data_IF_153743383693
#
_entry.id   IF_153743383693
#
_cell.length_a   1.000
_cell.length_b   1.000
_cell.length_c   1.000
_cell.angle_alpha   90.00
_cell.angle_beta   90.00
_cell.angle_gamma   90.00
#
_symmetry.space_group_name_H-M   'P 1'
#
loop_
_entity.id
_entity.type
_entity.pdbx_description
1 polymer ?
#
# COMPACT_ATOMS: atom_id res chain seq x y z
N UNK A 1 5.91 -13.14 -7.29
CA UNK A 1 5.52 -10.96 -6.74
C UNK A 1 4.59 -11.77 -5.82
N UNK A 2 3.14 -12.22 -6.16
CA UNK A 2 1.97 -12.20 -5.63
C UNK A 2 1.94 -13.01 -4.61
N UNK A 3 2.81 -14.49 -4.39
CA UNK A 3 3.07 -15.37 -3.57
C UNK A 3 3.79 -14.40 -2.10
N UNK A 4 4.61 -13.47 -2.36
CA UNK A 4 5.66 -13.11 -1.51
C UNK A 4 4.77 -12.34 -0.84
N UNK A 5 3.71 -11.13 -1.18
CA UNK A 5 3.02 -10.65 -0.63
C UNK A 5 1.68 -10.92 0.06
N UNK A 6 0.95 -12.03 -0.52
CA UNK A 6 0.43 -13.22 0.53
C UNK A 6 0.88 -13.33 1.48
N UNK A 7 1.97 -13.84 1.77
CA UNK A 7 2.65 -14.08 2.86
C UNK A 7 2.61 -13.35 3.79
N UNK A 8 3.34 -11.96 3.30
CA UNK A 8 3.42 -10.86 3.92
C UNK A 8 2.32 -9.72 4.58
N UNK A 9 1.16 -9.85 3.94
CA UNK A 9 -0.21 -9.70 4.45
C UNK A 9 -0.37 -10.66 6.00
N UNK A 10 -0.04 -11.65 6.16
CA UNK A 10 -0.13 -12.53 7.38
C UNK A 10 0.67 -12.52 8.16
N UNK A 11 2.02 -12.10 8.40
CA UNK A 11 3.22 -11.52 8.93
C UNK A 11 3.89 -9.76 8.66
N UNK A 12 3.17 -9.10 9.33
CA UNK A 12 4.17 -7.73 9.04
C UNK A 12 5.49 -7.07 9.38
N UNK A 13 5.96 -8.88 9.75
CA UNK A 13 7.67 -7.99 9.88
C UNK A 13 8.15 -8.85 8.77
N UNK A 14 7.06 -9.78 7.65
CA UNK A 14 7.99 -9.73 6.23
C UNK A 14 7.76 -8.76 5.30
N UNK A 15 7.34 -8.07 5.40
CA UNK A 15 6.78 -6.59 4.82
C UNK A 15 8.00 -6.33 4.19
N UNK A 16 9.34 -5.56 4.57
CA UNK A 16 10.81 -5.22 4.58
C UNK A 16 11.23 -6.16 3.48
N UNK A 17 11.35 -7.59 3.43
CA UNK A 17 11.93 -8.07 2.61
C UNK A 17 10.95 -8.79 1.78
N UNK A 18 9.70 -8.70 1.38
CA UNK A 18 8.81 -9.32 0.47
C UNK A 18 9.03 -8.00 -0.50
N UNK A 19 8.85 -6.40 0.07
CA UNK A 19 8.92 -5.08 -1.04
C UNK A 19 10.35 -5.00 -1.52
N UNK A 20 11.69 -5.31 -1.07
CA UNK A 20 12.80 -5.91 -1.93
C UNK A 20 12.89 -6.74 -2.43
N UNK A 21 12.20 -8.04 -2.67
CA UNK A 21 12.31 -8.94 -3.17
C UNK A 21 11.54 -8.18 -4.48
N UNK A 22 10.50 -7.72 -4.12
CA UNK A 22 9.65 -7.25 -5.95
C UNK A 22 10.15 -5.95 -6.26
N UNK A 23 11.08 -5.19 -5.47
CA UNK A 23 11.59 -3.58 -5.88
C UNK A 23 12.68 -3.89 -6.68
N UNK A 24 13.39 -5.36 -6.31
CA UNK A 24 14.35 -6.24 -7.08
C UNK A 24 14.14 -6.42 -8.71
N UNK A 25 12.90 -7.08 -8.69
CA UNK A 25 12.11 -7.46 -10.11
C UNK A 25 11.71 -6.62 -10.98
N UNK A 26 11.65 -5.04 -10.65
CA UNK A 26 11.17 -4.08 -10.78
C UNK A 26 12.20 -3.25 -11.14
N UNK A 27 13.45 -3.60 -11.08
CA UNK A 27 14.64 -2.82 -10.96
C UNK A 27 14.00 -1.25 -10.48
N UNK A 28 13.62 -1.70 -9.50
CA UNK A 28 13.39 -0.06 -8.51
C UNK A 28 14.48 -0.05 -7.03
N UNK A 29 14.54 1.26 -7.05
CA UNK A 29 15.78 1.20 -5.94
C UNK A 29 14.95 1.09 -4.63
N UNK A 30 13.91 1.89 -4.34
CA UNK A 30 12.60 1.47 -3.05
C UNK A 30 11.54 0.85 -3.25
N UNK A 31 11.15 0.14 -2.55
CA UNK A 31 9.32 0.08 -2.31
C UNK A 31 8.96 0.09 -1.31
N UNK A 32 7.70 0.48 -1.22
CA UNK A 32 6.79 1.09 0.02
C UNK A 32 5.72 0.57 -0.08
N UNK A 33 4.85 0.07 1.21
CA UNK A 33 3.48 -0.22 1.59
C UNK A 33 3.11 1.09 2.81
N UNK A 34 1.69 1.14 2.48
CA UNK A 34 0.96 2.37 3.30
C UNK A 34 -0.60 1.44 3.35
N UNK A 35 -0.30 1.27 4.81
CA UNK A 35 -2.17 0.61 5.28
C UNK A 35 -2.56 1.89 5.49
N UNK A 36 -3.18 2.59 4.81
CA UNK A 36 -4.30 3.97 4.91
C UNK A 36 -5.53 3.46 6.09
N UNK A 37 -5.71 3.95 6.84
CA UNK A 37 -7.50 3.89 7.40
C UNK A 37 -8.08 5.00 7.86
N UNK A 38 -9.22 5.43 8.54
CA UNK A 38 -10.20 6.30 8.79
C UNK A 38 -8.84 6.82 10.14
N UNK A 39 -8.45 5.90 10.89
CA UNK A 39 -7.41 6.24 11.75
C UNK A 39 -5.91 6.34 12.05
N UNK A 40 -5.46 6.49 10.85
CA UNK A 40 -3.89 7.05 10.80
C UNK A 40 -3.37 5.40 9.58
N UNK A 41 -2.04 5.85 9.68
CA UNK A 41 -1.87 5.41 8.45
C UNK A 41 -0.25 4.40 8.93
N UNK A 42 0.06 3.23 8.72
CA UNK A 42 1.13 2.22 9.15
C UNK A 42 1.65 2.51 7.63
N UNK A 43 2.81 2.45 7.58
CA UNK A 43 3.78 2.42 7.08
C UNK A 43 4.98 1.68 6.95
N UNK A 44 5.43 0.63 5.42
CA UNK A 44 6.61 -0.18 5.64
C UNK A 44 7.05 0.16 4.50
N UNK A 45 8.68 -0.24 4.48
CA UNK A 45 9.92 0.38 3.49
C UNK A 45 10.13 -1.21 3.22
N UNK A 46 10.78 -1.22 1.94
CA UNK A 46 11.95 -2.11 1.68
C UNK A 46 13.07 -2.62 1.98
N UNK A 47 13.53 -3.47 2.55
CA UNK A 47 15.09 -3.16 3.02
C UNK A 47 16.19 -2.96 2.41
N UNK A 48 16.64 -1.86 2.87
CA UNK A 48 17.55 -0.69 2.62
C UNK A 48 16.57 0.46 2.34
N UNK A 49 15.43 0.93 2.57
CA UNK A 49 14.84 2.47 2.24
C UNK A 49 13.84 2.99 3.57
N UNK A 50 14.39 1.92 4.76
CA UNK A 50 14.05 2.49 6.18
C UNK A 50 14.40 4.07 6.38
N UNK A 51 15.43 4.29 6.01
CA UNK A 51 15.38 5.57 6.09
C UNK A 51 15.39 6.61 4.97
N UNK A 52 14.47 6.47 4.06
CA UNK A 52 14.04 7.32 3.31
C UNK A 52 12.93 7.51 3.66
N UNK A 53 11.87 6.12 4.48
CA UNK A 53 11.16 5.81 4.85
C UNK A 53 11.12 7.36 6.09
N UNK A 54 11.97 7.01 7.02
CA UNK A 54 11.93 7.37 8.03
C UNK A 54 12.13 9.38 8.25
N UNK A 55 12.86 9.45 6.73
CA UNK A 55 12.42 10.70 5.94
C UNK A 55 11.07 11.51 5.86
N UNK A 56 10.68 10.69 5.11
CA UNK A 56 9.34 11.06 4.70
C UNK A 56 8.15 10.96 5.93
N UNK A 57 8.41 10.23 6.86
CA UNK A 57 7.57 10.91 8.08
C UNK A 57 7.83 12.22 8.91
N UNK A 58 9.13 11.62 9.40
CA UNK A 58 9.61 13.07 9.82
C UNK A 58 9.39 14.20 9.29
N UNK A 59 9.50 14.50 8.20
CA UNK A 59 8.95 16.14 7.22
C UNK A 59 7.45 16.02 7.13
N UNK A 60 6.40 15.21 7.35
CA UNK A 60 5.33 15.36 7.10
C UNK A 60 4.97 15.10 5.19
N UNK A 61 6.34 14.25 4.99
CA UNK A 61 6.32 14.22 2.93
C UNK A 61 4.57 13.70 2.85
N UNK A 62 4.45 12.44 3.61
CA UNK A 62 3.64 11.46 3.39
C UNK A 62 2.16 12.28 3.28
N UNK A 63 1.91 13.83 4.18
CA UNK A 63 0.44 14.42 3.55
C UNK A 63 0.84 15.45 2.38
N UNK A 64 1.93 15.41 2.58
CA UNK A 64 2.60 16.35 0.88
C UNK A 64 2.63 15.88 0.03
N UNK A 65 2.58 14.27 -0.48
CA UNK A 65 3.24 13.86 -1.43
C UNK A 65 1.90 13.67 -2.77
N UNK A 66 1.46 14.32 -3.16
CA UNK A 66 0.65 14.85 -4.24
C UNK A 66 0.22 13.15 -5.05
N UNK A 67 0.93 11.95 -4.87
CA UNK A 67 1.00 10.62 -5.86
C UNK A 67 -0.32 10.16 -4.96
N UNK A 68 -0.10 10.12 -3.73
CA UNK A 68 -1.22 9.90 -2.41
C UNK A 68 -2.42 10.23 -2.91
N UNK A 69 -2.16 11.69 -2.69
CA UNK A 69 -4.09 12.09 -2.90
C UNK A 69 -4.27 11.79 -4.29
N UNK A 70 -3.56 12.47 -5.19
CA UNK A 70 -4.44 11.57 -6.57
C UNK A 70 -4.65 10.09 -6.72
N UNK A 71 -3.89 9.46 -6.51
CA UNK A 71 -3.98 7.95 -6.41
C UNK A 71 -5.35 7.32 -5.57
N UNK A 72 -5.22 8.17 -4.24
CA UNK A 72 -6.71 7.63 -3.51
C UNK A 72 -7.71 8.06 -4.05
N UNK A 73 -7.67 9.55 -4.89
CA UNK A 73 -8.83 9.84 -5.73
C UNK A 73 -9.29 8.80 -6.92
N UNK A 74 -8.13 8.39 -7.31
CA UNK A 74 -8.81 7.57 -8.22
C UNK A 74 -9.23 6.17 -7.56
N UNK A 75 -8.26 5.45 -6.91
CA UNK A 75 -9.08 4.55 -5.79
C UNK A 75 -10.66 4.45 -5.76
N UNK A 76 -10.98 6.03 -5.26
CA UNK A 76 -12.27 5.86 -4.86
C UNK A 76 -13.30 5.67 -5.77
N UNK A 77 -13.35 6.04 -6.77
CA UNK A 77 -13.95 5.66 -8.38
C UNK A 77 -13.91 4.91 -8.59
N UNK A 78 -12.99 3.26 -8.08
CA UNK A 78 -13.32 2.35 -8.59
C UNK A 78 -11.44 1.64 -8.52
N UNK A 79 -11.68 0.02 -8.84
CA UNK A 79 -10.36 -0.35 -8.58
C UNK A 79 -9.17 0.34 -9.99
N UNK A 80 -8.35 0.50 -9.13
CA UNK A 80 -7.46 0.85 -9.87
C UNK A 80 -6.03 -0.25 -10.20
N UNK A 81 -5.67 -0.14 -11.23
CA UNK A 81 -4.71 -0.91 -11.90
C UNK A 81 -3.21 -0.38 -11.36
N UNK A 82 -2.07 -0.05 -12.50
CA UNK A 82 -0.89 0.30 -12.41
C UNK A 82 -1.15 2.06 -12.90
N UNK A 83 -0.60 2.72 -11.56
CA UNK A 83 -0.50 4.45 -11.74
C UNK A 83 0.90 4.18 -11.86
N UNK A 84 1.86 5.28 -12.52
CA UNK A 84 2.87 6.16 -12.91
C UNK A 84 2.54 7.72 -12.84
N UNK A 85 3.70 8.07 -12.45
CA UNK A 85 3.78 9.73 -12.69
C UNK A 85 2.58 10.45 -13.59
N UNK A 86 2.95 9.65 -14.89
CA UNK A 86 2.47 10.56 -16.35
C UNK A 86 1.14 10.80 -16.37
N UNK A 87 0.73 9.17 -15.15
CA UNK A 87 -0.85 8.52 -15.20
C UNK A 87 -1.55 10.14 -14.49
N UNK A 88 -0.88 10.05 -13.56
CA UNK A 88 -1.53 10.86 -12.25
C UNK A 88 -0.67 12.21 -12.56
N UNK A 89 -0.18 12.84 -13.45
CA UNK A 89 0.15 14.08 -13.43
C UNK A 89 0.92 14.46 -15.31
N UNK A 90 0.80 15.88 -15.44
CA UNK A 90 1.60 15.95 -16.65
C UNK A 90 3.04 16.60 -16.30
N UNK A 91 3.78 16.52 -17.10
CA UNK A 91 5.07 17.04 -17.18
C UNK A 91 5.24 18.27 -16.28
N UNK A 92 4.58 19.47 -16.65
CA UNK A 92 4.55 20.88 -16.15
C UNK A 92 4.42 20.77 -14.44
N UNK A 93 3.32 19.60 -14.17
CA UNK A 93 2.98 19.72 -12.69
C UNK A 93 4.30 18.88 -12.10
N UNK A 94 4.47 17.55 -12.38
CA UNK A 94 5.99 17.07 -12.07
C UNK A 94 6.84 18.17 -11.66
N UNK A 95 7.13 18.99 -12.84
CA UNK A 95 8.13 20.27 -12.87
C UNK A 95 8.29 21.24 -11.76
N UNK A 96 6.81 21.42 -11.31
CA UNK A 96 6.80 22.27 -10.18
C UNK A 96 6.22 21.95 -9.36
N UNK A 97 6.57 21.03 -8.91
CA UNK A 97 6.02 20.13 -7.82
C UNK A 97 7.53 20.51 -6.09
N UNK A 98 6.21 20.96 -5.18
CA UNK A 98 7.78 21.01 -4.10
C UNK A 98 8.32 19.01 -4.04
N UNK A 99 7.18 17.96 -3.85
CA UNK A 99 7.82 16.87 -3.46
C UNK A 99 8.63 16.60 -4.46
N UNK A 100 8.54 16.76 -5.29
CA UNK A 100 9.61 16.32 -6.82
C UNK A 100 10.81 16.86 -6.60
N UNK A 101 10.85 18.18 -5.97
CA UNK A 101 11.96 18.96 -6.29
C UNK A 101 12.76 19.03 -4.56
N UNK A 102 12.04 18.76 -3.85
CA UNK A 102 13.01 18.97 -2.30
C UNK A 102 12.86 17.68 -1.74
N UNK A 103 12.51 16.79 -2.03
CA UNK A 103 12.38 14.92 -1.71
C UNK A 103 12.69 14.34 -2.32
N UNK A 104 12.10 13.69 -4.08
CA UNK A 104 12.31 12.63 -5.01
C UNK A 104 13.47 12.52 -5.02
N UNK A 105 14.02 13.79 -5.57
CA UNK A 105 14.85 14.11 -6.26
C UNK A 105 16.18 14.05 -5.18
N UNK A 106 16.06 13.97 -4.13
CA UNK A 106 17.23 13.58 -2.96
C UNK A 106 17.25 12.52 -2.73
N UNK A 107 16.17 11.51 -2.42
CA UNK A 107 16.14 10.08 -1.70
C UNK A 107 15.65 9.32 -2.98
N UNK A 108 16.39 9.55 -4.64
CA UNK A 108 15.99 8.49 -5.73
C UNK A 108 14.44 8.09 -5.99
N UNK A 109 13.53 9.00 -5.46
CA UNK A 109 12.24 8.69 -5.97
C UNK A 109 11.64 9.31 -6.68
N UNK A 110 12.02 9.68 -7.85
CA UNK A 110 11.78 10.02 -9.23
C UNK A 110 11.15 9.65 -9.84
N UNK A 111 10.89 8.19 -10.19
CA UNK A 111 9.89 7.69 -11.06
C UNK A 111 9.43 6.54 -10.09
N UNK A 112 7.66 6.89 -10.20
CA UNK A 112 6.67 5.98 -9.81
C UNK A 112 6.14 5.31 -10.32
N UNK A 113 6.17 3.72 -9.63
CA UNK A 113 4.58 2.96 -10.04
C UNK A 113 3.92 1.94 -8.97
N UNK A 114 2.78 2.02 -8.62
CA UNK A 114 2.07 1.79 -8.01
C UNK A 114 0.47 1.82 -8.38
N UNK A 115 -0.10 1.11 -6.80
CA UNK A 115 -1.62 0.96 -7.10
C UNK A 115 -1.95 0.86 -5.70
N UNK A 116 -3.26 1.36 -5.95
CA UNK A 116 -4.61 1.58 -4.82
C UNK A 116 -5.09 0.24 -4.28
N UNK A 117 -5.17 -0.41 -3.54
CA UNK A 117 -5.91 -1.80 -3.22
C UNK A 117 -7.07 -1.38 -2.27
N UNK A 118 -8.23 -1.26 -2.34
CA UNK A 118 -9.70 -0.82 -1.60
C UNK A 118 -9.91 -2.13 -0.54
N UNK A 119 -9.96 -1.62 0.84
CA UNK A 119 -10.18 -3.27 1.26
C UNK A 119 -11.26 -3.63 2.42
N UNK A 120 -11.42 -1.99 2.64
CA UNK A 120 -12.70 -1.53 3.38
C UNK A 120 -12.76 0.08 3.33
N UNK A 121 -14.63 0.25 3.75
CA UNK A 121 -14.81 1.88 3.53
C UNK A 121 -13.62 2.53 3.63
N UNK A 122 -13.17 3.55 2.98
CA UNK A 122 -11.95 4.09 3.07
C UNK A 122 -10.55 3.88 3.54
N UNK A 123 -10.53 2.76 3.36
CA UNK A 123 -9.24 2.09 3.56
C UNK A 123 -8.83 1.42 2.98
N UNK A 124 -7.40 1.26 2.24
CA UNK A 124 -6.89 1.00 1.16
C UNK A 124 -5.24 0.71 1.51
N UNK A 125 -4.59 -0.33 0.98
CA UNK A 125 -3.17 -0.64 0.74
C UNK A 125 -2.75 -0.47 -0.33
N UNK A 126 -2.00 0.72 -0.26
CA UNK A 126 -0.98 1.22 -0.87
C UNK A 126 0.56 0.51 -1.22
N UNK A 127 0.84 0.04 -2.43
CA UNK A 127 2.20 -0.38 -3.07
C UNK A 127 2.90 0.20 -3.92
N UNK A 128 3.59 0.90 -3.71
CA UNK A 128 4.87 1.93 -4.64
C UNK A 128 6.01 1.46 -4.38
N UNK A 129 6.63 1.43 -5.89
CA UNK A 129 8.22 1.30 -6.35
C UNK A 129 8.55 2.53 -7.05
N UNK A 130 9.83 2.89 -6.53
CA UNK A 130 10.42 3.80 -7.25
C UNK A 130 11.17 4.12 -7.48
N UNK A 131 11.94 4.63 -8.48
CA UNK A 131 13.18 4.79 -9.18
C UNK A 131 14.08 5.63 -8.89
N UNK A 132 15.25 5.73 -9.00
CA UNK A 132 16.28 7.04 -9.11
C UNK A 132 16.03 7.32 -10.73
N UNK A 133 16.78 8.88 -10.73
CA UNK A 133 16.52 9.50 -11.99
C UNK A 133 17.49 8.72 -12.98
N UNK A 134 18.49 8.17 -12.27
CA UNK A 134 19.41 7.47 -13.47
C UNK A 134 19.09 6.18 -14.07
N UNK A 135 17.71 5.84 -13.03
CA UNK A 135 17.13 4.58 -13.57
C UNK A 135 15.89 4.80 -14.96
N UNK A 136 15.36 5.97 -14.77
CA UNK A 136 14.62 6.60 -15.86
C UNK A 136 13.43 5.91 -15.25
N UNK A 137 12.15 6.25 -16.04
CA UNK A 137 11.11 5.98 -16.36
C UNK A 137 10.57 4.47 -16.46
N UNK A 138 9.56 4.01 -15.85
CA UNK A 138 8.92 2.28 -16.56
C UNK A 138 8.30 2.14 -18.02
N UNK A 139 8.95 1.91 -18.90
CA UNK A 139 8.38 2.30 -20.23
C UNK A 139 8.30 0.58 -20.99
N UNK A 140 7.85 0.24 -22.04
CA UNK A 140 7.70 -0.46 -22.85
C UNK A 140 7.42 -2.12 -22.13
N UNK A 141 8.12 -2.99 -22.39
CA UNK A 141 7.90 -4.99 -21.47
C UNK A 141 8.15 -4.05 -20.23
N UNK A 142 9.11 -3.52 -19.87
CA UNK A 142 9.00 -3.16 -18.06
C UNK A 142 7.88 -2.38 -17.72
N UNK A 143 7.29 -2.19 -18.26
CA UNK A 143 5.62 -1.20 -17.75
C UNK A 143 5.00 -2.39 -18.21
N UNK A 144 4.97 -3.08 -18.93
CA UNK A 144 3.68 -4.55 -18.97
C UNK A 144 4.20 -5.21 -17.76
N UNK A 145 5.42 -5.82 -17.48
CA UNK A 145 6.00 -6.72 -16.61
C UNK A 145 5.31 -5.89 -15.23
N UNK A 146 5.64 -4.58 -15.17
CA UNK A 146 5.06 -4.27 -13.82
C UNK A 146 3.90 -4.05 -13.29
N UNK A 147 2.93 -3.78 -14.51
CA UNK A 147 1.52 -3.76 -14.61
C UNK A 147 1.11 -5.57 -14.35
N UNK A 148 1.39 -6.43 -15.04
CA UNK A 148 1.18 -8.06 -14.88
C UNK A 148 0.99 -8.26 -13.37
N UNK A 149 2.32 -7.98 -12.56
CA UNK A 149 2.82 -8.38 -11.49
C UNK A 149 1.98 -7.22 -10.29
N UNK A 150 1.59 -6.16 -10.18
CA UNK A 150 1.12 -5.47 -9.63
C UNK A 150 -0.50 -5.69 -9.95
N UNK A 151 -1.24 -5.78 -10.84
CA UNK A 151 -2.74 -6.49 -10.88
C UNK A 151 -2.60 -7.48 -10.16
N UNK A 152 -1.59 -8.59 -10.48
CA UNK A 152 -1.51 -10.22 -9.35
C UNK A 152 -1.66 -9.88 -7.96
N UNK A 153 -0.81 -8.99 -7.85
CA UNK A 153 -0.27 -8.49 -6.12
C UNK A 153 -1.77 -7.93 -6.00
N UNK A 154 -2.70 -6.78 -5.93
CA UNK A 154 -3.84 -6.91 -6.38
C UNK A 154 -4.81 -7.55 -5.97
N UNK A 155 -5.01 -8.15 -6.68
CA UNK A 155 -6.11 -9.26 -6.59
C UNK A 155 -5.51 -10.40 -5.65
N UNK A 156 -4.60 -10.65 -5.05
CA UNK A 156 -4.17 -11.66 -3.87
C UNK A 156 -3.80 -10.77 -2.69
N UNK A 157 -3.77 -9.83 -2.54
CA UNK A 157 -3.63 -8.97 -1.41
C UNK A 157 -5.52 -8.64 -0.96
N UNK A 158 -6.37 -8.02 -1.97
CA UNK A 158 -7.46 -7.43 -1.83
C UNK A 158 -8.27 -8.78 -1.04
N UNK A 159 -7.84 -10.22 -1.74
CA UNK A 159 -8.63 -11.33 -1.30
C UNK A 159 -8.36 -11.75 -0.10
N UNK A 160 -6.82 -11.69 0.29
CA UNK A 160 -6.25 -12.29 1.66
C UNK A 160 -7.04 -11.37 2.97
N UNK A 161 -7.13 -10.06 1.95
CA UNK A 161 -8.10 -8.95 3.16
C UNK A 161 -9.20 -9.30 3.46
N UNK A 162 -9.84 -9.45 2.57
CA UNK A 162 -11.27 -9.69 2.69
C UNK A 162 -11.60 -11.59 3.21
N UNK A 163 -10.60 -12.79 2.92
CA UNK A 163 -10.70 -13.60 3.70
C UNK A 163 -10.49 -13.31 5.38
N UNK A 164 -9.35 -13.00 5.48
CA UNK A 164 -9.50 -12.44 7.03
C UNK A 164 -10.09 -11.28 7.50
N UNK A 165 -11.15 -10.64 7.00
CA UNK A 165 -12.16 -10.20 7.38
C UNK A 165 -13.55 -10.92 8.10
N UNK A 166 -13.26 -11.94 6.96
CA UNK A 166 -14.28 -13.17 6.86
C UNK A 166 -14.21 -13.90 8.15
N UNK A 167 -13.27 -14.51 8.11
CA UNK A 167 -12.61 -15.44 9.25
C UNK A 167 -13.08 -14.86 10.99
N UNK A 168 -12.71 -13.54 10.93
CA UNK A 168 -12.68 -12.69 12.29
C UNK A 168 -14.86 -12.64 12.29
N UNK A 169 -15.22 -12.53 11.55
CA UNK A 169 -16.93 -12.47 11.49
C UNK A 169 -16.93 -13.51 11.73
N UNK A 170 -16.56 -14.80 11.65
CA UNK A 170 -17.09 -16.39 11.73
C UNK A 170 -16.43 -16.97 12.54
N UNK A 171 -15.69 -16.52 13.38
CA UNK A 171 -15.07 -16.79 14.93
C UNK A 171 -16.25 -16.07 15.76
N UNK A 172 -16.62 -14.91 15.80
CA UNK A 172 -17.53 -14.09 16.31
C UNK A 172 -18.42 -14.83 16.30
N UNK A 173 -18.75 -14.99 14.95
CA UNK A 173 -20.68 -16.03 15.01
C UNK A 173 -20.17 -17.39 15.65
N UNK A 174 -19.33 -17.97 16.05
CA UNK A 174 -19.18 -19.53 16.72
C UNK A 174 -19.39 -19.05 17.68
N UNK A 175 -18.20 -18.32 18.21
CA UNK A 175 -18.31 -18.10 19.62
C UNK A 175 -19.99 -17.32 20.37
N UNK A 176 -20.77 -16.66 19.44
CA UNK A 176 -21.67 -15.99 19.96
C UNK A 176 -22.61 -17.04 20.18
N UNK A 177 -22.93 -18.10 19.36
CA UNK A 177 -23.17 -19.79 20.02
C UNK A 177 -23.31 -20.14 21.27
N UNK A 178 -21.70 -20.36 21.86
CA UNK A 178 -21.70 -20.66 22.77
C UNK A 178 -21.94 -19.83 24.47
N UNK A 179 -22.60 -18.83 24.04
CA UNK A 179 -23.38 -18.32 25.18
C UNK A 179 -22.67 -16.88 25.77
N UNK A 180 -21.08 -16.74 26.31
CA UNK A 180 -21.08 -15.54 26.82
C UNK A 180 -20.97 -14.07 24.78
N UNK A 181 -20.86 -13.09 25.59
CA UNK A 181 -21.03 -12.07 24.97
C UNK A 181 -19.09 -12.20 24.39
N UNK A 182 -19.01 -11.64 22.68
CA UNK A 182 -17.90 -11.93 22.07
C UNK A 182 -17.60 -10.40 21.50
N UNK A 183 -16.42 -10.67 21.44
CA UNK A 183 -15.83 -9.30 20.51
C UNK A 183 -14.75 -9.32 19.53
N UNK A 184 -14.26 -9.11 18.63
CA UNK A 184 -13.50 -9.12 18.21
C UNK A 184 -13.06 -7.65 17.59
N UNK A 185 -11.47 -7.29 18.20
CA UNK A 185 -11.03 -5.46 18.13
C UNK A 185 -9.94 -5.71 17.31
N UNK A 186 -10.12 -4.70 16.50
CA UNK A 186 -8.63 -4.23 15.27
C UNK A 186 -7.42 -3.96 16.44
N UNK A 187 -6.11 -4.10 15.88
CA UNK A 187 -5.50 -3.60 16.75
C UNK A 187 -4.79 -2.53 17.73
N UNK A 188 -5.71 -1.58 17.61
CA UNK A 188 -5.97 -0.39 17.56
C UNK A 188 -6.86 0.26 19.11
N UNK A 189 -7.51 -1.17 19.13
CA UNK A 189 -8.66 -1.92 20.61
C UNK A 189 -9.95 -1.43 20.36
N UNK A 190 -9.68 -0.97 19.34
CA UNK A 190 -11.51 -0.84 18.37
C UNK A 190 -12.56 -1.71 18.58
N UNK A 191 -13.99 -2.16 18.44
CA UNK A 191 -14.65 -3.17 18.14
C UNK A 191 -14.29 -3.17 16.84
N UNK A 192 -14.16 -4.32 15.88
CA UNK A 192 -14.50 -4.72 14.16
C UNK A 192 -15.88 -5.24 14.42
N UNK A 193 -16.10 -6.09 15.46
CA UNK A 193 -17.12 -6.89 15.01
C UNK A 193 -17.29 -7.50 16.62
N UNK A 194 -18.57 -7.33 16.77
CA UNK A 194 -19.60 -7.96 18.20
C UNK A 194 -20.95 -8.89 18.09
N UNK A 195 -20.39 -9.92 19.08
CA UNK A 195 -21.49 -10.79 18.92
C UNK A 195 -23.13 -10.06 19.54
N UNK A 196 -24.17 -10.03 19.34
CA UNK A 196 -25.61 -9.16 19.63
C UNK A 196 -25.73 -9.06 21.33
N UNK A 197 -25.17 -10.21 22.08
CA UNK A 197 -25.04 -9.96 23.43
C UNK A 197 -24.16 -9.33 24.05
N UNK A 198 -22.82 -8.59 22.87
CA UNK A 198 -21.70 -7.53 23.01
C UNK A 198 -22.16 -5.91 23.18
N UNK A 199 -23.02 -6.25 22.14
CA UNK A 199 -23.87 -4.98 21.48
C UNK A 199 -24.75 -4.19 22.10
#
# INVERSE_FOLDING_TARGET
>A
ASDILLDATQDFESWPDALRSIAGQFNADHGFAYLVTPRGTHAFASRGSEEVLAKVVAGGWHERNPRMGRGLEYARSGPVGLLTDWRLFTPDQIARDHFEQEFARWYDCMHYAGTFIPFAPESFLVVSFERSHRKGEYWGSELDLVSRNIEQVRRSVAYALKAQAQLATGLVDVLSDAGPAHAWLGADGRLQHGSPAFL
#
